data_IF_651132969183
#
_entry.id   IF_651132969183
#
_cell.length_a   1.000
_cell.length_b   1.000
_cell.length_c   1.000
_cell.angle_alpha   90.00
_cell.angle_beta   90.00
_cell.angle_gamma   90.00
#
_symmetry.space_group_name_H-M   'P 1'
#
loop_
_entity.id
_entity.type
_entity.pdbx_description
1 polymer ?
#
# COMPACT_ATOMS: atom_id res chain seq x y z
N UNK A 1 16.63 10.82 -1.85
CA UNK A 1 17.25 11.48 -1.09
C UNK A 1 18.70 11.49 -1.16
N UNK A 2 18.78 13.01 -1.41
CA UNK A 2 20.03 13.42 -1.98
C UNK A 2 21.19 14.29 -0.91
N UNK A 3 20.29 13.79 0.08
CA UNK A 3 21.04 14.80 1.73
C UNK A 3 21.24 14.00 2.50
N UNK A 4 20.85 12.64 2.44
CA UNK A 4 21.34 11.92 4.34
C UNK A 4 20.15 12.04 4.64
N UNK A 5 19.17 12.96 4.45
CA UNK A 5 17.93 13.13 5.53
C UNK A 5 16.53 11.99 4.77
N UNK A 6 16.42 11.32 5.50
CA UNK A 6 15.39 10.55 5.42
C UNK A 6 13.97 11.15 6.65
N UNK A 7 12.58 11.04 5.79
CA UNK A 7 11.82 11.29 5.93
C UNK A 7 10.70 10.14 6.31
N UNK A 8 10.49 10.10 7.97
CA UNK A 8 9.95 8.22 8.09
C UNK A 8 9.01 8.31 7.86
N UNK A 9 8.05 9.35 7.62
CA UNK A 9 7.04 9.17 6.82
C UNK A 9 6.24 9.37 5.49
N UNK A 10 7.86 9.79 4.95
CA UNK A 10 7.79 9.87 2.92
C UNK A 10 9.08 9.87 3.24
N UNK A 11 9.06 8.14 2.43
CA UNK A 11 10.30 7.22 1.54
C UNK A 11 10.34 6.46 0.98
N UNK A 12 11.19 5.47 0.47
CA UNK A 12 11.07 4.28 -0.29
C UNK A 12 9.93 3.33 0.19
N UNK A 13 9.07 3.49 0.85
CA UNK A 13 8.62 2.21 1.85
C UNK A 13 7.02 3.16 1.69
N UNK A 14 7.53 4.35 2.11
CA UNK A 14 5.79 5.08 2.35
C UNK A 14 5.72 6.14 1.53
N UNK A 15 4.64 6.15 0.15
CA UNK A 15 3.54 7.13 -0.14
C UNK A 15 3.08 6.95 -1.03
N UNK A 16 2.62 7.58 -2.03
CA UNK A 16 1.53 6.96 -3.31
C UNK A 16 1.60 6.06 -3.64
N UNK A 17 1.33 4.75 -4.02
CA UNK A 17 1.46 3.50 -4.54
C UNK A 17 2.49 2.39 -3.76
N UNK A 18 3.02 3.00 -2.55
CA UNK A 18 3.89 2.61 -1.41
C UNK A 18 5.37 2.02 -1.90
N UNK A 19 5.80 0.86 -1.57
CA UNK A 19 6.90 0.54 -1.90
C UNK A 19 7.24 -0.17 -3.44
N UNK A 20 6.12 0.24 -4.26
CA UNK A 20 6.25 -0.42 -5.61
C UNK A 20 6.23 0.49 -6.24
N UNK A 21 6.17 2.01 -6.15
CA UNK A 21 5.83 2.90 -7.18
C UNK A 21 7.58 3.51 -7.81
N UNK A 22 8.96 3.52 -6.95
CA UNK A 22 9.65 3.10 -7.02
C UNK A 22 10.47 2.14 -7.80
N UNK A 23 10.46 0.99 -8.39
CA UNK A 23 10.25 -0.16 -8.70
C UNK A 23 10.78 -0.14 -10.08
N UNK A 24 11.57 -1.32 -11.23
CA UNK A 24 11.14 -1.63 -11.98
C UNK A 24 9.80 -2.19 -12.63
N UNK A 25 8.76 -2.20 -11.50
CA UNK A 25 7.48 -2.62 -11.96
C UNK A 25 7.04 -4.00 -12.47
N UNK A 26 7.98 -5.23 -12.24
CA UNK A 26 7.57 -6.25 -12.39
C UNK A 26 6.45 -6.90 -12.09
N UNK A 27 5.70 -7.35 -12.90
CA UNK A 27 4.44 -7.46 -12.40
C UNK A 27 4.56 -9.09 -12.79
N UNK A 28 5.23 -10.22 -11.50
CA UNK A 28 5.55 -11.73 -11.21
C UNK A 28 4.13 -12.00 -10.20
N UNK A 29 3.76 -12.73 -9.93
CA UNK A 29 2.70 -13.55 -8.91
C UNK A 29 2.74 -14.95 -8.92
N UNK A 30 3.18 -15.58 -7.84
CA UNK A 30 3.07 -17.02 -7.19
C UNK A 30 1.71 -17.30 -7.20
N UNK A 31 0.76 -16.75 -6.84
CA UNK A 31 -0.39 -16.78 -6.40
C UNK A 31 -1.94 -17.02 -7.02
N UNK A 32 -1.23 -17.88 -8.54
CA UNK A 32 -2.15 -18.45 -8.77
C UNK A 32 -3.88 -18.37 -8.78
N UNK A 33 -4.00 -19.10 -7.30
CA UNK A 33 -5.29 -19.54 -7.02
C UNK A 33 -6.18 -18.48 -5.73
N UNK A 34 -5.62 -17.38 -5.57
CA UNK A 34 -6.17 -16.59 -4.80
C UNK A 34 -6.01 -14.87 -5.66
N UNK A 35 -7.22 -14.42 -6.27
CA UNK A 35 -7.43 -13.26 -6.98
C UNK A 35 -7.48 -13.56 -8.84
N UNK A 36 -8.02 -12.49 -9.49
CA UNK A 36 -7.96 -12.48 -10.73
C UNK A 36 -6.70 -11.49 -11.32
N UNK A 37 -5.98 -11.64 -11.76
CA UNK A 37 -4.78 -11.70 -12.10
C UNK A 37 -4.90 -10.28 -13.16
N UNK A 38 -5.83 -11.64 -14.29
CA UNK A 38 -5.99 -10.12 -15.49
C UNK A 38 -6.89 -9.31 -15.16
N UNK A 39 -8.15 -9.27 -14.01
CA UNK A 39 -8.24 -8.06 -13.80
C UNK A 39 -7.70 -6.91 -13.39
N UNK A 40 -6.46 -7.48 -12.57
CA UNK A 40 -5.10 -6.33 -11.67
C UNK A 40 -4.70 -6.17 -13.35
N UNK A 41 -3.94 -6.68 -14.33
CA UNK A 41 -3.42 -5.97 -15.04
C UNK A 41 -4.24 -4.77 -16.15
N UNK A 42 -5.75 -5.36 -16.37
CA UNK A 42 -6.89 -4.49 -16.92
C UNK A 42 -6.70 -3.26 -16.19
N UNK A 43 -6.87 -3.34 -15.19
CA UNK A 43 -7.32 -2.13 -14.07
C UNK A 43 -5.81 -0.86 -14.51
N UNK A 44 -4.42 -2.03 -14.19
CA UNK A 44 -3.15 -0.77 -14.85
C UNK A 44 -3.13 -0.37 -16.04
N UNK A 45 -3.71 -1.16 -17.34
CA UNK A 45 -4.00 -0.60 -18.39
C UNK A 45 -4.97 0.70 -18.47
N UNK A 46 -6.45 -0.02 -18.11
CA UNK A 46 -7.70 1.34 -18.15
C UNK A 46 -6.74 2.67 -17.07
N UNK A 47 -5.63 2.70 -16.45
CA UNK A 47 -5.43 3.59 -15.66
C UNK A 47 -3.62 4.14 -16.66
N UNK A 48 -3.29 3.77 -17.72
CA UNK A 48 -2.00 4.17 -18.23
C UNK A 48 -0.96 3.22 -18.24
N UNK A 49 -1.50 2.14 -17.98
CA UNK A 49 -0.15 1.03 -18.10
C UNK A 49 -0.18 0.89 -19.96
N UNK A 50 0.79 0.14 -20.52
CA UNK A 50 0.63 -0.54 -21.54
C UNK A 50 0.13 -1.66 -21.55
N UNK A 51 -0.75 -1.79 -23.23
CA UNK A 51 -1.49 -2.60 -23.03
C UNK A 51 -0.84 -4.45 -23.40
N UNK A 52 0.21 -4.31 -23.51
CA UNK A 52 1.42 -5.31 -23.57
C UNK A 52 1.60 -6.26 -22.59
N UNK A 53 1.36 -5.86 -21.14
CA UNK A 53 1.69 -6.30 -20.01
C UNK A 53 0.21 -7.48 -20.15
N UNK A 54 -0.52 -7.51 -20.98
CA UNK A 54 -1.53 -8.40 -20.67
C UNK A 54 -1.55 -10.20 -21.79
N UNK A 55 -0.23 -9.78 -22.27
CA UNK A 55 -0.12 -10.71 -22.92
C UNK A 55 1.18 -11.55 -22.78
N UNK A 56 2.09 -10.03 -22.61
CA UNK A 56 3.71 -10.53 -22.27
C UNK A 56 3.71 -11.60 -21.02
N UNK A 57 4.64 -12.92 -20.99
CA UNK A 57 4.79 -13.57 -20.11
C UNK A 57 5.75 -13.11 -19.00
N UNK A 58 6.27 -12.13 -18.96
CA UNK A 58 7.30 -11.64 -18.16
C UNK A 58 6.29 -10.06 -18.39
N UNK A 59 5.72 -9.41 -17.76
CA UNK A 59 5.19 -8.21 -17.68
C UNK A 59 6.10 -7.27 -17.37
N UNK A 60 6.11 -5.94 -17.65
CA UNK A 60 6.63 -5.46 -16.74
C UNK A 60 6.31 -3.62 -16.86
N UNK A 61 6.18 -2.71 -15.99
CA UNK A 61 5.40 -1.35 -16.21
C UNK A 61 6.40 -0.22 -16.58
N UNK A 62 7.55 -0.75 -16.25
CA UNK A 62 8.68 0.27 -16.36
C UNK A 62 9.10 0.98 -15.68
N UNK A 63 10.11 1.88 -15.63
CA UNK A 63 10.81 2.88 -14.27
C UNK A 63 9.91 4.06 -14.72
N UNK A 64 9.88 4.61 -13.61
CA UNK A 64 9.38 5.94 -13.59
C UNK A 64 7.65 6.06 -14.04
N UNK A 65 6.85 5.05 -14.58
CA UNK A 65 5.46 4.71 -15.04
C UNK A 65 4.39 4.80 -14.40
N UNK A 66 4.66 4.02 -12.91
CA UNK A 66 3.94 3.84 -11.84
C UNK A 66 3.05 4.61 -11.37
N UNK A 67 4.20 6.03 -11.51
CA UNK A 67 3.71 6.90 -10.42
C UNK A 67 2.50 8.10 -11.40
N UNK A 68 2.30 8.08 -12.34
CA UNK A 68 1.51 8.44 -13.55
C UNK A 68 0.26 7.61 -13.14
N UNK A 69 0.25 6.00 -13.13
CA UNK A 69 -0.59 4.91 -13.21
C UNK A 69 -1.54 5.14 -11.86
N UNK A 70 -0.75 5.15 -10.56
CA UNK A 70 -0.92 5.12 -9.55
C UNK A 70 -2.02 6.67 -9.30
N UNK A 71 -1.26 7.81 -9.31
CA UNK A 71 -2.28 9.03 -9.36
C UNK A 71 -3.60 8.96 -10.46
N UNK A 72 -3.69 7.72 -11.62
CA UNK A 72 -4.63 8.05 -12.20
C UNK A 72 -5.97 7.26 -11.49
N UNK A 73 -5.58 6.05 -10.91
CA UNK A 73 -6.11 5.45 -9.84
C UNK A 73 -6.71 5.81 -9.11
N UNK A 74 -5.47 6.89 -8.15
CA UNK A 74 -6.58 8.03 -7.25
C UNK A 74 -7.33 8.67 -7.78
N UNK A 75 -7.08 9.52 -8.96
CA UNK A 75 -8.27 10.41 -9.73
C UNK A 75 -9.51 9.44 -9.86
N UNK A 76 -9.29 8.26 -10.30
CA UNK A 76 -10.81 7.59 -10.24
C UNK A 76 -11.37 7.15 -9.00
N UNK A 77 -10.77 7.10 -7.91
CA UNK A 77 -11.69 6.89 -6.63
C UNK A 77 -11.99 8.02 -6.38
N UNK A 78 -11.84 9.20 -6.33
CA UNK A 78 -12.22 10.62 -6.05
C UNK A 78 -13.30 10.98 -6.68
N UNK A 79 -13.16 10.92 -8.42
CA UNK A 79 -14.52 10.48 -8.86
C UNK A 79 -15.90 10.10 -8.57
N UNK A 80 -15.90 8.83 -7.83
CA UNK A 80 -16.42 8.25 -7.44
C UNK A 80 -16.85 8.32 -6.50
N UNK A 81 -16.51 9.27 -5.71
CA UNK A 81 -16.77 9.79 -4.29
C UNK A 81 -16.09 8.97 -2.87
N UNK A 82 -14.72 8.28 -3.54
CA UNK A 82 -13.83 7.96 -2.58
C UNK A 82 -12.77 9.25 -2.48
N UNK A 83 -12.09 8.90 -1.19
CA UNK A 83 -11.24 10.07 -0.47
C UNK A 83 -9.89 9.49 -0.32
N UNK A 84 -8.41 10.20 -0.54
CA UNK A 84 -7.45 9.46 -0.42
C UNK A 84 -6.75 10.89 0.24
N UNK A 85 -6.24 10.57 1.46
CA UNK A 85 -5.77 11.69 2.12
C UNK A 85 -3.98 11.58 2.73
N UNK A 86 -3.85 12.25 2.27
CA UNK A 86 -1.97 12.13 2.07
C UNK A 86 -1.49 12.60 3.59
N UNK A 87 -0.51 12.61 4.13
CA UNK A 87 0.27 13.07 5.51
C UNK A 87 -0.81 12.69 6.63
N UNK A 88 -1.84 11.76 6.20
CA UNK A 88 -2.48 11.32 7.51
C UNK A 88 -2.08 9.66 7.94
N UNK A 89 -1.38 10.05 8.65
CA UNK A 89 -0.49 8.70 9.18
C UNK A 89 -1.75 7.99 10.69
N UNK A 90 -1.90 6.73 10.56
CA UNK A 90 -2.63 6.43 11.48
C UNK A 90 -1.99 6.27 13.17
N UNK A 91 -2.10 6.54 14.08
CA UNK A 91 -1.13 6.46 15.36
C UNK A 91 -2.21 5.59 16.33
N UNK A 92 -3.73 5.54 16.39
CA UNK A 92 -4.05 4.96 17.14
C UNK A 92 -5.77 4.18 16.17
N UNK A 93 -5.88 3.12 17.40
CA UNK A 93 -7.48 2.07 16.57
C UNK A 93 -8.42 2.54 17.59
N UNK A 94 -9.22 3.25 17.45
CA UNK A 94 -10.42 2.71 18.10
C UNK A 94 -11.83 1.37 18.10
N UNK A 95 -11.42 1.34 19.51
CA UNK A 95 -12.15 0.14 19.82
C UNK A 95 -13.31 0.39 20.57
N UNK A 96 -14.23 -0.58 20.00
CA UNK A 96 -15.40 -0.97 21.13
C UNK A 96 -16.25 -1.98 20.96
N UNK A 97 -16.38 -2.62 22.29
CA UNK A 97 -16.38 -3.61 22.89
C UNK A 97 -15.90 -4.68 21.87
N UNK A 98 -14.58 -5.02 21.71
CA UNK A 98 -14.01 -5.23 20.51
C UNK A 98 -14.14 -5.46 19.58
N UNK A 99 -14.55 -4.45 18.97
CA UNK A 99 -14.75 -4.63 17.53
C UNK A 99 -14.17 -3.18 17.14
N UNK A 100 -13.74 -2.94 15.86
CA UNK A 100 -13.26 -1.82 15.31
C UNK A 100 -14.42 -0.82 15.08
N UNK A 101 -14.56 0.61 15.51
CA UNK A 101 -14.97 1.59 15.72
C UNK A 101 -14.12 2.65 14.71
N UNK A 102 -12.78 2.66 14.27
CA UNK A 102 -12.01 3.73 13.01
C UNK A 102 -11.09 3.99 13.90
N UNK A 103 -10.14 4.93 13.38
CA UNK A 103 -8.73 5.26 13.76
C UNK A 103 -8.89 6.43 13.92
N UNK A 104 -7.87 6.65 15.04
CA UNK A 104 -6.71 8.07 14.83
C UNK A 104 -5.57 8.55 14.26
N UNK A 105 -5.82 9.54 13.57
CA UNK A 105 -4.52 10.03 12.45
C UNK A 105 -3.48 10.90 13.63
N UNK A 106 -2.56 11.07 13.35
CA UNK A 106 -1.52 12.07 13.74
C UNK A 106 -2.19 13.97 13.81
N UNK A 107 -2.11 14.26 14.32
CA UNK A 107 -3.01 15.23 14.86
C UNK A 107 -3.59 14.95 15.56
N UNK A 108 -4.68 14.13 15.99
CA UNK A 108 -5.76 14.04 17.07
C UNK A 108 -6.75 14.05 16.35
N UNK A 109 -6.78 13.83 14.95
CA UNK A 109 -8.81 13.50 14.02
C UNK A 109 -8.69 12.16 14.05
N UNK A 110 -10.12 11.98 13.85
CA UNK A 110 -10.51 10.83 13.94
C UNK A 110 -11.27 10.38 12.79
N UNK A 111 -11.01 8.77 12.47
CA UNK A 111 -11.85 8.42 11.31
C UNK A 111 -12.82 7.60 11.75
N UNK A 112 -13.89 8.02 11.92
CA UNK A 112 -15.10 6.74 12.04
C UNK A 112 -15.76 5.25 10.98
N UNK A 113 -15.21 4.66 11.30
CA UNK A 113 -15.93 3.44 10.35
C UNK A 113 -16.16 2.37 11.09
N UNK A 114 -17.11 1.82 10.43
CA UNK A 114 -17.55 0.12 10.99
C UNK A 114 -16.66 -0.89 10.44
N UNK A 115 -15.64 -0.58 9.65
CA UNK A 115 -14.77 -2.01 9.09
C UNK A 115 -13.15 -1.02 9.16
N UNK A 116 -12.25 -1.69 8.69
CA UNK A 116 -11.06 -1.03 8.50
C UNK A 116 -9.81 -2.13 7.90
N UNK A 117 -9.65 -1.85 6.70
CA UNK A 117 -8.02 -2.57 5.81
C UNK A 117 -6.84 -2.10 6.57
N UNK A 118 -6.20 -3.18 6.61
CA UNK A 118 -4.84 -2.41 7.46
C UNK A 118 -4.03 -3.49 5.92
N UNK A 119 -3.71 -2.71 5.03
CA UNK A 119 -2.89 -2.91 4.05
C UNK A 119 -1.82 -1.81 4.12
N UNK A 120 -1.19 -1.88 4.99
CA UNK A 120 0.16 -0.95 5.68
C UNK A 120 1.68 -1.27 4.93
N UNK A 121 1.95 -2.33 4.05
CA UNK A 121 2.71 -2.96 4.28
C UNK A 121 3.73 -3.97 5.28
N UNK A 122 4.54 -4.19 4.98
CA UNK A 122 5.81 -5.10 6.04
C UNK A 122 6.86 -3.91 6.88
N UNK A 123 6.69 -2.71 6.06
CA UNK A 123 7.75 -1.85 6.85
C UNK A 123 6.71 -0.98 7.95
N UNK A 124 5.62 -0.77 7.98
CA UNK A 124 4.88 -0.34 9.15
C UNK A 124 4.79 -1.33 10.71
N UNK A 125 6.07 -0.75 11.23
CA UNK A 125 6.81 -1.28 12.46
C UNK A 125 5.92 -0.66 13.51
N UNK A 126 5.66 0.60 13.18
CA UNK A 126 4.34 1.35 14.39
C UNK A 126 3.03 0.70 14.46
N UNK A 127 2.63 0.22 13.14
CA UNK A 127 1.17 -0.48 13.30
C UNK A 127 1.40 -2.21 13.38
N UNK A 128 2.50 -2.60 13.45
CA UNK A 128 3.03 -4.02 14.19
C UNK A 128 2.96 -3.92 15.63
N UNK A 129 3.70 -2.66 16.34
CA UNK A 129 3.68 -2.16 17.76
C UNK A 129 2.38 -1.44 18.22
N UNK A 130 1.22 -0.83 17.38
CA UNK A 130 0.29 -1.10 18.18
C UNK A 130 -0.86 -2.06 17.97
N UNK A 131 -0.91 -3.36 16.88
CA UNK A 131 -1.47 -4.27 17.25
C UNK A 131 -1.23 -4.64 18.66
N UNK A 132 -0.19 -4.92 18.95
CA UNK A 132 0.40 -5.84 20.31
C UNK A 132 0.37 -4.72 21.14
N UNK A 133 -0.24 -3.72 21.29
CA UNK A 133 -0.63 -2.64 22.38
C UNK A 133 -2.34 -2.98 22.74
N UNK A 134 -2.65 -3.19 21.27
CA UNK A 134 -4.40 -3.54 21.60
C UNK A 134 -4.74 -4.74 21.59
N UNK A 135 -3.38 -5.63 22.13
CA UNK A 135 -3.73 -7.18 22.44
C UNK A 135 -4.34 -7.63 20.84
N UNK A 136 -4.26 -7.30 19.88
CA UNK A 136 -4.64 -7.66 18.61
C UNK A 136 -3.57 -8.67 17.98
N UNK A 137 -3.94 -10.47 18.23
CA UNK A 137 -2.98 -11.48 17.51
C UNK A 137 -2.25 -11.30 16.59
N UNK A 138 -1.11 -11.49 16.68
CA UNK A 138 0.38 -11.20 15.51
C UNK A 138 0.74 -12.79 15.77
N UNK A 139 1.51 -13.23 14.70
CA UNK A 139 2.03 -13.98 14.22
C UNK A 139 3.02 -14.27 14.12
N UNK A 140 4.64 -14.78 14.32
CA UNK A 140 6.19 -14.53 13.72
C UNK A 140 5.95 -15.41 12.53
N UNK A 141 6.28 -14.47 11.04
CA UNK A 141 6.62 -15.78 10.15
C UNK A 141 7.96 -15.37 9.61
N UNK A 142 8.44 -16.36 8.94
CA UNK A 142 9.76 -16.81 8.56
C UNK A 142 10.31 -15.81 7.01
N UNK A 143 11.01 -15.10 7.57
CA UNK A 143 11.53 -14.20 6.03
C UNK A 143 13.25 -14.10 6.02
N UNK A 144 13.25 -13.85 4.60
CA UNK A 144 14.78 -14.09 4.02
C UNK A 144 15.66 -12.82 4.36
N UNK A 145 16.88 -13.43 4.62
CA UNK A 145 17.54 -11.77 4.95
C UNK A 145 18.85 -12.05 4.13
N UNK A 146 19.89 -11.26 3.18
CA UNK A 146 20.89 -11.64 2.34
C UNK A 146 21.43 -10.07 1.87
N UNK A 147 22.42 -10.13 1.38
CA UNK A 147 23.41 -8.67 0.51
C UNK A 147 23.11 -8.89 -0.86
N UNK A 148 22.26 -7.43 -1.53
CA UNK A 148 23.21 -7.00 -3.20
C UNK A 148 24.47 -6.74 -3.37
N UNK A 149 24.40 -8.07 -4.45
CA UNK A 149 25.67 -8.01 -5.07
C UNK A 149 25.28 -7.35 -6.41
#
# INVERSE_FOLDING_TARGET
QQFGLVDPHSNYCFGEGGAGTYSDGKLYTRSHKRGNIEKALRLLVEHGAASDILVDAHPHIGSNKLPGIVANMRETIEHYGGRVLFGAHVDDLLLQQGRIAGVRVHGGREYLAPALILATGHSARDIFYLLHRKGIRLEAKPYALGVRI
#
